data_IF_351799944978
#
_entry.id   IF_351799944978
#
_cell.length_a   1.000
_cell.length_b   1.000
_cell.length_c   1.000
_cell.angle_alpha   90.00
_cell.angle_beta   90.00
_cell.angle_gamma   90.00
#
_symmetry.space_group_name_H-M   'P 1'
#
loop_
_entity.id
_entity.type
_entity.pdbx_description
1 polymer ?
#
# COMPACT_ATOMS: atom_id res chain seq x y z
N UNK A 1 -2.33 12.84 -24.36
CA UNK A 1 -3.42 11.61 -23.78
C UNK A 1 -2.56 10.52 -22.30
N UNK A 2 -2.85 10.48 -21.00
CA UNK A 2 -2.02 9.91 -20.16
C UNK A 2 -2.37 8.27 -20.36
N UNK A 3 -1.13 8.02 -21.06
CA UNK A 3 -1.41 6.17 -21.22
C UNK A 3 -1.04 5.29 -19.62
N UNK A 4 -2.39 5.47 -19.01
CA UNK A 4 -2.06 4.85 -17.66
C UNK A 4 -2.00 2.82 -17.88
N UNK A 5 -1.87 2.44 -19.11
CA UNK A 5 -2.07 1.04 -19.47
C UNK A 5 -0.53 0.74 -19.12
N UNK A 6 0.33 1.26 -19.60
CA UNK A 6 1.85 0.46 -19.25
C UNK A 6 2.28 1.03 -18.04
N UNK A 7 3.23 -0.17 -17.75
CA UNK A 7 3.84 0.06 -16.67
C UNK A 7 4.74 1.15 -16.14
N UNK A 8 5.29 1.25 -17.26
CA UNK A 8 6.21 2.61 -17.95
C UNK A 8 5.73 4.05 -17.71
N UNK A 9 4.13 4.33 -18.40
CA UNK A 9 3.31 5.12 -18.03
C UNK A 9 3.05 5.12 -16.44
N UNK A 10 2.80 4.72 -15.70
CA UNK A 10 2.71 4.77 -14.28
C UNK A 10 4.24 4.69 -13.67
N UNK A 11 4.93 4.62 -13.78
CA UNK A 11 6.57 5.06 -13.50
C UNK A 11 6.57 6.48 -13.65
N UNK A 12 6.17 6.49 -14.64
CA UNK A 12 6.68 7.82 -15.55
C UNK A 12 5.94 9.29 -14.72
N UNK A 13 4.19 8.81 -14.16
CA UNK A 13 3.52 10.02 -13.71
C UNK A 13 3.67 9.72 -12.35
N UNK A 14 4.45 8.38 -11.72
CA UNK A 14 4.74 8.83 -10.43
C UNK A 14 6.12 9.91 -10.17
N UNK A 15 7.01 9.73 -10.83
CA UNK A 15 8.13 10.60 -11.10
C UNK A 15 7.38 12.29 -10.87
N UNK A 16 6.63 12.12 -11.89
CA UNK A 16 5.55 13.64 -12.18
C UNK A 16 5.37 14.08 -10.71
N UNK A 17 4.66 13.03 -9.94
CA UNK A 17 4.18 13.54 -8.85
C UNK A 17 5.05 13.72 -7.84
N UNK A 18 5.89 12.78 -7.84
CA UNK A 18 7.18 13.13 -6.67
C UNK A 18 8.32 14.60 -7.01
N UNK A 19 8.22 14.66 -8.24
CA UNK A 19 8.83 15.93 -8.81
C UNK A 19 8.20 17.47 -8.02
N UNK A 20 6.68 17.22 -8.01
CA UNK A 20 5.97 18.27 -7.51
C UNK A 20 5.83 17.76 -5.78
N UNK A 21 5.87 17.40 -5.64
CA UNK A 21 6.07 17.14 -4.19
C UNK A 21 7.21 16.95 -3.16
N UNK A 22 8.36 17.02 -4.16
CA UNK A 22 9.92 17.62 -4.18
C UNK A 22 10.03 19.11 -4.27
N UNK A 23 9.51 19.74 -5.19
CA UNK A 23 9.36 21.53 -5.45
C UNK A 23 9.05 22.14 -4.29
N UNK A 24 9.80 22.91 -4.26
CA UNK A 24 9.93 24.19 -3.50
C UNK A 24 8.80 25.02 -3.98
N UNK A 25 7.85 25.82 -2.66
CA UNK A 25 6.49 26.68 -3.47
C UNK A 25 7.25 27.53 -4.47
N UNK A 26 8.47 28.29 -4.78
CA UNK A 26 8.94 28.87 -5.55
C UNK A 26 9.01 28.45 -6.70
N UNK A 27 9.63 26.98 -6.88
CA UNK A 27 9.54 26.42 -8.03
C UNK A 27 8.54 25.91 -9.18
N UNK A 28 7.36 26.29 -8.36
CA UNK A 28 5.98 25.51 -8.90
C UNK A 28 5.86 26.15 -10.23
N UNK A 29 5.99 27.45 -10.86
CA UNK A 29 5.79 28.00 -11.84
C UNK A 29 6.57 27.37 -13.06
N UNK A 30 7.81 27.18 -12.77
CA UNK A 30 8.61 26.60 -13.32
C UNK A 30 8.51 24.79 -13.74
N UNK A 31 8.19 24.24 -12.66
CA UNK A 31 7.65 22.95 -12.58
C UNK A 31 6.51 22.74 -13.97
N UNK A 32 5.50 23.64 -13.55
CA UNK A 32 4.16 23.53 -14.40
C UNK A 32 4.83 23.90 -15.96
N UNK A 33 5.52 24.75 -16.06
CA UNK A 33 6.36 25.31 -17.53
C UNK A 33 6.58 23.82 -18.32
N UNK A 34 7.32 23.37 -17.34
CA UNK A 34 8.37 22.08 -17.73
C UNK A 34 7.39 21.10 -18.10
N UNK A 35 6.12 20.32 -17.17
CA UNK A 35 5.05 19.46 -17.92
C UNK A 35 3.99 20.29 -18.09
N UNK A 36 3.89 21.02 -18.79
CA UNK A 36 2.85 21.86 -19.17
C UNK A 36 1.89 21.22 -20.31
N UNK A 37 2.66 20.56 -21.12
CA UNK A 37 2.00 19.23 -22.12
C UNK A 37 1.34 18.32 -21.24
N UNK A 38 1.29 17.82 -19.94
CA UNK A 38 0.55 16.93 -18.90
C UNK A 38 -0.33 17.58 -17.35
N UNK A 39 0.30 18.61 -17.52
CA UNK A 39 -0.31 19.11 -15.87
C UNK A 39 -0.11 20.76 -16.17
N UNK A 40 -1.34 21.31 -15.54
CA UNK A 40 -1.75 22.94 -15.74
C UNK A 40 -1.82 23.03 -14.58
N UNK A 41 -2.15 22.29 -13.49
CA UNK A 41 -2.74 23.20 -12.10
C UNK A 41 -2.40 21.90 -10.98
N UNK A 42 -2.31 22.57 -10.17
CA UNK A 42 -2.63 21.48 -8.64
C UNK A 42 -3.45 19.86 -9.12
N UNK A 43 -5.07 20.35 -9.55
CA UNK A 43 -5.57 19.92 -9.90
C UNK A 43 -5.66 18.50 -10.73
N UNK A 44 -4.59 19.34 -11.94
CA UNK A 44 -4.16 18.38 -12.22
C UNK A 44 -3.05 17.12 -11.97
N UNK A 45 -2.34 17.62 -10.84
CA UNK A 45 -1.41 16.75 -9.89
C UNK A 45 -2.54 15.70 -9.19
N UNK A 46 -3.55 16.25 -8.62
CA UNK A 46 -4.05 15.69 -7.43
C UNK A 46 -5.17 14.07 -8.60
N UNK A 47 -5.34 14.71 -9.77
CA UNK A 47 -5.87 13.54 -10.54
C UNK A 47 -4.83 12.80 -10.72
N UNK A 48 -3.55 13.22 -11.38
CA UNK A 48 -2.92 12.09 -12.21
C UNK A 48 -2.70 10.80 -10.47
N UNK A 49 -2.35 12.42 -8.69
CA UNK A 49 -1.82 11.05 -7.95
C UNK A 49 -3.11 9.93 -7.46
N UNK A 50 -4.70 10.32 -7.62
CA UNK A 50 -5.70 9.81 -7.88
C UNK A 50 -5.69 8.43 -9.15
N UNK A 51 -5.39 8.75 -10.33
CA UNK A 51 -5.22 7.66 -11.77
C UNK A 51 -4.16 6.40 -11.14
N UNK A 52 -2.68 6.93 -10.74
CA UNK A 52 -1.62 6.34 -10.47
C UNK A 52 -1.99 5.54 -8.93
N UNK A 53 -3.21 5.61 -8.10
CA UNK A 53 -3.20 5.56 -7.11
C UNK A 53 -4.50 4.37 -7.39
N UNK A 54 -5.38 4.11 -8.29
CA UNK A 54 -6.26 3.45 -8.81
C UNK A 54 -5.97 2.55 -9.62
N UNK A 55 -4.72 2.60 -10.50
CA UNK A 55 -3.57 2.13 -11.49
C UNK A 55 -3.54 0.80 -10.80
N UNK A 56 -3.23 1.00 -8.95
CA UNK A 56 -2.09 0.03 -8.27
C UNK A 56 -3.10 -0.78 -7.45
N UNK A 57 -4.04 -0.02 -7.86
CA UNK A 57 -5.26 -0.90 -7.09
C UNK A 57 -6.09 -2.10 -7.84
N UNK A 58 -5.18 -2.88 -7.71
CA UNK A 58 -5.55 -4.24 -8.96
C UNK A 58 -6.41 -5.25 -7.78
N UNK A 59 -7.36 -5.98 -8.70
CA UNK A 59 -7.62 -7.19 -7.80
C UNK A 59 -6.64 -7.66 -6.84
N UNK A 60 -6.71 -8.38 -6.00
CA UNK A 60 -6.15 -8.94 -4.90
C UNK A 60 -5.38 -8.31 -3.84
N UNK A 61 -5.18 -7.31 -4.20
CA UNK A 61 -4.43 -5.85 -3.41
C UNK A 61 -5.23 -5.63 -2.45
N UNK A 62 -4.31 -5.97 -0.93
CA UNK A 62 -4.47 -5.83 0.29
C UNK A 62 -4.70 -4.41 1.17
N UNK A 63 -5.26 -3.88 1.33
CA UNK A 63 -5.51 -2.43 1.54
C UNK A 63 -6.17 -2.57 3.38
N UNK A 64 -6.38 -0.85 3.65
CA UNK A 64 -6.77 -0.43 5.00
C UNK A 64 -7.92 0.68 4.29
N UNK A 65 -9.21 0.31 4.91
CA UNK A 65 -10.09 1.44 4.87
C UNK A 65 -10.29 2.18 6.28
N UNK A 66 -10.70 3.12 6.09
CA UNK A 66 -11.20 3.99 7.53
C UNK A 66 -12.29 5.45 7.03
N UNK A 67 -13.47 5.08 6.83
CA UNK A 67 -14.38 5.52 6.12
C UNK A 67 -15.73 5.85 6.07
N UNK A 68 -16.49 6.86 5.95
CA UNK A 68 -17.91 6.64 6.47
C UNK A 68 -18.74 6.58 5.61
N UNK A 69 -19.93 5.64 5.52
CA UNK A 69 -20.50 5.65 4.04
C UNK A 69 -22.22 5.95 4.80
N UNK A 70 -22.95 6.71 4.76
CA UNK A 70 -24.04 7.65 4.53
C UNK A 70 -24.70 7.23 3.86
N UNK A 71 -25.62 6.11 4.23
CA UNK A 71 -27.14 5.47 3.70
C UNK A 71 -27.72 6.80 3.48
N UNK A 72 -29.00 6.49 2.46
CA UNK A 72 -29.78 7.58 1.98
C UNK A 72 -30.65 8.48 3.61
N UNK A 73 -31.15 9.48 3.08
CA UNK A 73 -32.06 10.21 3.94
C UNK A 73 -32.45 9.36 5.17
N UNK A 74 -31.74 9.94 6.24
CA UNK A 74 -32.71 9.63 7.57
C UNK A 74 -31.56 8.07 8.24
N UNK A 75 -30.93 7.51 7.32
CA UNK A 75 -29.71 6.39 8.08
C UNK A 75 -28.38 6.83 8.84
N UNK A 76 -28.56 6.16 9.87
CA UNK A 76 -27.18 6.72 10.81
C UNK A 76 -26.04 6.13 9.81
N UNK A 77 -25.00 6.98 9.98
CA UNK A 77 -23.34 6.42 9.19
C UNK A 77 -22.84 5.74 10.26
N UNK A 78 -22.60 4.66 8.36
CA UNK A 78 -21.88 3.52 8.80
C UNK A 78 -20.57 4.00 8.55
N UNK A 79 -19.64 3.91 9.72
CA UNK A 79 -17.99 3.62 9.73
C UNK A 79 -17.80 1.92 9.38
N UNK A 80 -16.86 1.78 7.77
CA UNK A 80 -16.11 0.99 7.38
C UNK A 80 -14.65 1.02 7.83
N UNK A 81 -14.21 0.08 8.71
CA UNK A 81 -12.37 -0.18 8.94
C UNK A 81 -12.64 -1.07 9.19
N UNK A 82 -11.24 -1.48 8.78
CA UNK A 82 -10.86 -2.53 8.84
C UNK A 82 -9.50 -2.97 7.39
N UNK A 83 -8.94 -3.89 7.59
CA UNK A 83 -8.50 -4.55 6.06
C UNK A 83 -9.05 -5.22 5.73
N UNK A 84 -8.45 -5.40 4.51
CA UNK A 84 -9.06 -6.05 3.41
C UNK A 84 -8.67 -6.24 2.13
N UNK A 85 -9.13 -6.55 0.88
CA UNK A 85 -8.71 -7.18 -0.48
C UNK A 85 -9.76 -6.36 -1.64
N UNK A 86 -8.83 -5.92 -1.95
CA UNK A 86 -9.59 -5.37 -3.71
C UNK A 86 -10.07 -6.33 -4.16
N UNK A 87 -11.06 -5.90 -4.75
CA UNK A 87 -12.03 -7.28 -6.13
C UNK A 87 -11.92 -6.60 -7.44
N UNK A 88 -12.20 -5.31 -7.62
CA UNK A 88 -12.17 -4.08 -8.72
C UNK A 88 -12.12 -2.74 -8.09
N UNK A 89 -11.63 -2.15 -8.93
CA UNK A 89 -11.44 -0.64 -9.49
C UNK A 89 -11.76 -0.19 -10.26
N UNK A 90 -13.20 0.52 -10.57
CA UNK A 90 -13.44 0.79 -11.67
C UNK A 90 -14.18 2.34 -11.21
N UNK A 91 -13.81 3.51 -12.09
CA UNK A 91 -14.57 5.39 -11.90
C UNK A 91 -13.89 5.83 -10.78
N UNK A 92 -12.71 5.63 -10.44
CA UNK A 92 -12.18 5.89 -9.02
C UNK A 92 -12.78 5.86 -7.76
N UNK A 93 -13.63 4.21 -7.64
CA UNK A 93 -14.49 3.39 -7.15
C UNK A 93 -13.52 2.19 -6.64
N UNK A 94 -13.63 1.94 -5.68
CA UNK A 94 -12.63 0.61 -4.81
C UNK A 94 -14.13 -0.47 -4.37
N UNK A 95 -14.30 -1.35 -4.75
CA UNK A 95 -14.61 -2.54 -4.57
C UNK A 95 -13.88 -3.52 -3.87
N UNK A 96 -14.60 -4.09 -2.22
CA UNK A 96 -13.62 -5.32 -2.00
C UNK A 96 -14.55 -6.08 -0.73
N UNK A 97 -13.82 -6.44 -0.14
CA UNK A 97 -14.46 -6.84 1.22
C UNK A 97 -13.41 -6.68 2.34
N UNK A 98 -13.56 -6.61 3.33
CA UNK A 98 -13.11 -6.62 4.78
C UNK A 98 -13.12 -7.95 5.33
N UNK A 99 -11.94 -8.26 5.63
CA UNK A 99 -11.59 -9.13 6.64
C UNK A 99 -12.37 -10.04 7.17
N UNK A 100 -13.59 -9.06 7.72
CA UNK A 100 -15.03 -9.66 8.48
C UNK A 100 -15.63 -10.39 7.48
N UNK A 101 -15.77 -10.10 5.93
CA UNK A 101 -16.47 -10.83 5.10
C UNK A 101 -17.35 -9.86 4.79
N UNK A 102 -17.55 -8.47 5.57
CA UNK A 102 -18.10 -6.95 4.67
C UNK A 102 -17.91 -6.60 3.26
N UNK A 103 -18.88 -6.44 2.28
CA UNK A 103 -18.08 -6.28 0.78
C UNK A 103 -18.22 -4.51 1.58
N UNK A 104 -17.72 -3.45 0.58
CA UNK A 104 -17.53 -2.03 0.96
C UNK A 104 -17.18 -1.59 -0.51
N UNK A 105 -17.50 -0.27 -1.01
CA UNK A 105 -17.23 0.34 -1.89
C UNK A 105 -17.10 1.88 -1.15
N UNK A 106 -15.86 2.14 -2.08
CA UNK A 106 -15.43 3.93 -1.15
C UNK A 106 -14.18 4.29 -2.05
N UNK A 107 -14.15 5.59 -2.14
CA UNK A 107 -13.40 6.39 -3.03
C UNK A 107 -11.64 5.90 -2.87
N UNK A 108 -11.01 5.95 -4.40
CA UNK A 108 -9.87 5.57 -3.87
C UNK A 108 -9.16 6.57 -2.62
N UNK A 109 -9.22 7.68 -2.70
CA UNK A 109 -8.84 8.62 -1.53
C UNK A 109 -8.98 8.24 0.01
N UNK A 110 -9.97 6.86 -0.14
CA UNK A 110 -10.20 6.60 1.37
C UNK A 110 -9.21 5.04 1.72
N UNK A 111 -8.51 4.73 0.66
CA UNK A 111 -7.81 2.98 0.93
C UNK A 111 -6.70 3.63 0.88
N UNK A 112 -6.01 3.44 1.94
CA UNK A 112 -4.42 3.23 2.26
C UNK A 112 -4.13 1.91 1.62
N UNK A 113 -2.92 1.93 1.25
CA UNK A 113 -1.78 0.54 0.33
C UNK A 113 -1.46 -0.08 2.28
N UNK A 114 -1.57 -0.79 2.18
CA UNK A 114 -0.68 -2.08 3.64
C UNK A 114 0.37 -2.06 2.95
N UNK A 115 1.53 -1.49 3.70
CA UNK A 115 2.39 -1.58 3.18
C UNK A 115 3.45 -3.06 3.35
N UNK A 116 4.48 -3.35 2.24
CA UNK A 116 4.96 -4.84 2.46
C UNK A 116 5.40 -5.15 4.04
N UNK A 117 5.61 -4.46 4.93
CA UNK A 117 6.09 -4.37 6.33
C UNK A 117 4.98 -4.28 7.10
N UNK A 118 3.54 -4.38 7.21
CA UNK A 118 2.23 -4.21 7.50
C UNK A 118 1.47 -6.08 6.99
N UNK A 119 2.10 -6.35 5.92
CA UNK A 119 1.49 -7.82 5.08
C UNK A 119 2.26 -8.55 5.52
N UNK A 120 3.88 -8.48 5.56
CA UNK A 120 4.35 -9.32 6.12
C UNK A 120 4.29 -8.73 7.70
N UNK A 121 4.25 -10.04 8.86
CA UNK A 121 3.72 -10.07 10.10
C UNK A 121 6.21 -9.47 10.15
N UNK A 122 6.19 -8.42 10.09
CA UNK A 122 7.63 -7.89 10.45
C UNK A 122 7.50 -7.05 11.58
N UNK A 123 7.57 -6.90 13.00
CA UNK A 123 7.58 -6.46 13.48
C UNK A 123 8.29 -5.30 13.81
N UNK A 124 7.80 -3.58 13.69
CA UNK A 124 7.88 -2.58 14.07
C UNK A 124 9.65 -2.50 14.19
N UNK A 125 10.20 -1.84 13.54
CA UNK A 125 12.03 -1.85 13.55
C UNK A 125 12.31 -2.85 12.91
N UNK A 126 11.54 -3.40 11.91
CA UNK A 126 12.37 -4.35 10.61
C UNK A 126 13.65 -4.49 10.41
N UNK A 127 13.40 -2.98 9.55
CA UNK A 127 14.88 -2.09 9.11
C UNK A 127 15.92 -1.96 9.84
N UNK A 128 15.68 -1.33 11.14
CA UNK A 128 16.95 -1.18 12.09
C UNK A 128 17.52 -2.78 12.22
N UNK A 129 16.52 -3.53 12.85
CA UNK A 129 16.30 -5.02 12.83
C UNK A 129 17.51 -6.17 12.04
N UNK A 130 17.43 -6.02 10.88
CA UNK A 130 17.93 -6.18 9.72
C UNK A 130 19.09 -5.67 9.65
N UNK A 131 19.86 -3.94 9.78
CA UNK A 131 20.89 -3.58 10.13
C UNK A 131 21.56 -4.38 10.80
N UNK A 132 21.32 -4.35 12.07
CA UNK A 132 21.60 -4.73 13.17
C UNK A 132 22.29 -6.63 13.49
N UNK A 133 21.07 -7.10 12.94
CA UNK A 133 21.34 -8.57 12.02
C UNK A 133 22.80 -8.39 11.08
N UNK A 134 22.48 -7.80 9.97
CA UNK A 134 23.90 -7.57 9.39
C UNK A 134 25.17 -7.61 9.56
N UNK A 135 25.38 -6.93 10.57
CA UNK A 135 26.21 -6.05 11.50
C UNK A 135 26.53 -7.81 12.55
N UNK A 136 25.40 -8.58 13.04
CA UNK A 136 25.94 -9.77 13.67
C UNK A 136 26.91 -10.87 12.72
N UNK A 137 26.08 -10.87 11.30
CA UNK A 137 26.74 -12.24 10.23
C UNK A 137 28.15 -11.67 9.73
N UNK A 138 28.40 -10.10 10.00
CA UNK A 138 29.67 -9.49 9.71
C UNK A 138 30.90 -9.83 10.37
N UNK A 139 30.09 -10.30 11.85
CA UNK A 139 30.90 -10.57 13.11
C UNK A 139 30.97 -9.54 14.49
N UNK A 140 29.63 -8.83 14.57
CA UNK A 140 29.38 -7.95 15.47
C UNK A 140 28.96 -8.64 16.28
N UNK A 141 29.40 -8.70 17.89
CA UNK A 141 28.50 -9.47 19.12
C UNK A 141 27.96 -8.32 19.80
N UNK A 142 27.99 -7.53 19.63
CA UNK A 142 27.20 -6.23 20.63
C UNK A 142 25.71 -6.94 20.99
N UNK A 143 25.13 -6.81 22.00
CA UNK A 143 23.95 -6.98 22.51
C UNK A 143 23.02 -6.86 21.64
N UNK A 144 23.12 -6.08 21.46
CA UNK A 144 21.58 -5.32 20.19
C UNK A 144 21.76 -6.68 19.11
N UNK A 145 22.83 -6.74 18.40
CA UNK A 145 23.23 -7.39 17.11
C UNK A 145 22.78 -8.48 17.47
N UNK A 146 22.91 -9.46 18.49
CA UNK A 146 22.66 -10.57 19.50
C UNK A 146 20.82 -10.68 19.25
N UNK A 147 20.59 -9.71 19.62
CA UNK A 147 19.03 -9.74 19.59
C UNK A 147 18.04 -9.78 18.48
N UNK A 148 18.73 -8.94 17.74
CA UNK A 148 18.58 -8.83 16.53
C UNK A 148 18.48 -9.90 15.51
N UNK A 149 19.49 -10.99 15.21
CA UNK A 149 19.61 -12.37 15.02
C UNK A 149 18.34 -13.13 15.57
N UNK A 150 18.10 -13.29 17.03
CA UNK A 150 17.17 -13.94 17.48
C UNK A 150 16.12 -13.84 17.25
N UNK A 151 15.57 -12.29 17.51
CA UNK A 151 14.19 -11.75 16.34
C UNK A 151 13.97 -12.07 15.45
N UNK A 152 14.74 -12.25 14.13
CA UNK A 152 15.26 -12.65 12.78
C UNK A 152 14.40 -14.01 13.11
N UNK A 153 15.42 -14.87 13.31
CA UNK A 153 15.17 -16.27 13.27
C UNK A 153 13.96 -16.85 13.67
N UNK A 154 13.02 -16.46 15.19
CA UNK A 154 11.77 -16.66 15.57
C UNK A 154 10.89 -16.09 14.49
N UNK A 155 10.99 -14.61 13.29
CA UNK A 155 9.95 -14.11 12.38
C UNK A 155 10.18 -15.24 11.34
N UNK A 156 11.81 -15.41 11.22
CA UNK A 156 11.31 -16.43 10.16
C UNK A 156 10.49 -17.96 10.41
N UNK A 157 10.99 -18.65 11.76
CA UNK A 157 10.49 -19.57 12.25
C UNK A 157 9.12 -19.68 11.75
N UNK A 158 8.28 -18.58 12.98
CA UNK A 158 6.48 -18.29 12.29
C UNK A 158 6.11 -17.94 11.24
N UNK A 159 6.98 -17.75 10.30
CA UNK A 159 6.96 -17.43 8.19
C UNK A 159 6.57 -18.90 7.79
N UNK A 160 7.32 -19.81 8.34
CA UNK A 160 7.79 -21.13 7.51
C UNK A 160 6.44 -22.09 8.56
N UNK A 161 6.26 -21.91 9.61
CA UNK A 161 4.86 -22.78 10.27
C UNK A 161 3.89 -21.62 9.97
N UNK A 162 3.38 -20.66 9.19
CA UNK A 162 2.47 -19.81 8.36
C UNK A 162 2.31 -20.67 7.44
N UNK A 163 3.33 -20.54 6.53
CA UNK A 163 3.23 -21.08 5.26
C UNK A 163 2.89 -22.73 5.21
N UNK A 164 3.55 -23.58 6.00
CA UNK A 164 2.73 -25.24 6.00
C UNK A 164 1.75 -25.22 6.46
N UNK A 165 1.40 -24.22 7.37
CA UNK A 165 -0.14 -24.70 7.53
C UNK A 165 -1.27 -24.01 6.45
N UNK A 166 -1.21 -23.03 5.93
CA UNK A 166 -1.75 -22.59 4.11
C UNK A 166 -1.50 -23.78 3.42
N UNK A 167 -0.15 -24.33 3.40
CA UNK A 167 0.11 -25.58 2.45
C UNK A 167 -0.98 -26.72 3.07
N UNK A 168 -1.36 -27.11 4.27
CA UNK A 168 -1.95 -28.10 4.92
C UNK A 168 -3.46 -27.64 4.40
N UNK A 169 -4.10 -26.63 4.75
CA UNK A 169 -5.21 -26.01 4.45
C UNK A 169 -5.62 -26.20 2.89
N UNK A 170 -4.94 -25.89 2.25
CA UNK A 170 -5.26 -25.68 0.53
C UNK A 170 -5.06 -27.29 0.21
N UNK A 171 -4.55 -28.07 0.96
CA UNK A 171 -4.62 -29.94 1.00
C UNK A 171 -5.92 -30.39 1.37
N UNK A 172 -6.51 -29.81 2.49
CA UNK A 172 -7.60 -30.53 3.26
C UNK A 172 -8.72 -29.69 2.14
N UNK A 173 -9.13 -28.92 1.79
CA UNK A 173 -10.23 -28.27 0.94
C UNK A 173 -9.84 -28.46 -0.59
N UNK A 174 -8.79 -29.35 -0.81
CA UNK A 174 -8.79 -29.33 -2.61
C UNK A 174 -9.08 -30.37 -2.93
N UNK A 175 -10.03 -31.55 -2.04
CA UNK A 175 -11.09 -32.81 -2.49
C UNK A 175 -12.38 -32.42 -2.74
#
# INVERSE_FOLDING_TARGET
>A
MINLKTPAGIQNLKAIVQEFDDCLYIERDYFFDKHYTLVHSEADIEKIRSAVKAAELRKGVQIKVDFYNVPDKGMRRIRFKGQGVVDRCEDGRVFGRLDDGRPFCCFVSDVDFLDADTLAIKPKGDAEMMVLRSAYVQGNRSPEAKQANKQYMLIRRKGLLSQVKTLAAYKEHGR
#
